data_IF_174333012646
#
_entry.id   IF_174333012646
#
_cell.length_a   1.000
_cell.length_b   1.000
_cell.length_c   1.000
_cell.angle_alpha   90.00
_cell.angle_beta   90.00
_cell.angle_gamma   90.00
#
_symmetry.space_group_name_H-M   'P 1'
#
loop_
_entity.id
_entity.type
_entity.pdbx_description
1 polymer ?
#
# COMPACT_ATOMS: atom_id res chain seq x y z
N UNK A 1 -7.47 64.02 -16.48
CA UNK A 1 -7.02 62.47 -16.83
C UNK A 1 -7.61 61.27 -15.46
N UNK A 2 -8.31 60.33 -15.71
CA UNK A 2 -8.18 59.18 -14.75
C UNK A 2 -7.74 58.09 -15.35
N UNK A 3 -6.02 57.44 -15.51
CA UNK A 3 -5.61 56.07 -15.68
C UNK A 3 -5.84 55.28 -15.46
N UNK A 4 -6.77 54.68 -15.59
CA UNK A 4 -6.56 53.06 -15.11
C UNK A 4 -5.62 52.08 -15.29
N UNK A 5 -4.87 51.68 -14.89
CA UNK A 5 -3.86 50.05 -14.70
C UNK A 5 -4.75 49.14 -14.63
N UNK A 6 -4.89 48.52 -15.77
CA UNK A 6 -5.29 46.71 -15.77
C UNK A 6 -4.21 46.12 -15.54
N UNK A 7 -3.54 45.52 -14.50
CA UNK A 7 -2.80 44.83 -14.35
C UNK A 7 -3.44 42.86 -14.83
N UNK A 8 -2.81 42.35 -15.67
CA UNK A 8 -3.33 40.83 -16.22
C UNK A 8 -2.62 39.94 -15.23
N UNK A 9 -3.47 39.67 -14.11
CA UNK A 9 -2.88 38.33 -13.66
C UNK A 9 -2.50 36.99 -14.51
N UNK A 10 -1.17 37.02 -14.92
CA UNK A 10 -1.30 35.56 -15.24
C UNK A 10 -1.18 34.03 -14.09
N UNK A 11 -1.98 33.45 -13.98
CA UNK A 11 -2.23 32.36 -13.22
C UNK A 11 -1.21 31.22 -14.00
N UNK A 12 -0.12 31.14 -13.32
CA UNK A 12 0.22 30.12 -13.80
C UNK A 12 0.04 28.45 -12.98
N UNK A 13 -1.00 27.95 -13.64
CA UNK A 13 -1.28 26.63 -13.41
C UNK A 13 -0.07 25.90 -12.92
N UNK A 14 0.82 25.58 -12.00
CA UNK A 14 1.75 24.93 -11.88
C UNK A 14 1.12 22.98 -11.27
N UNK A 15 1.30 22.29 -12.44
CA UNK A 15 0.74 21.18 -12.43
C UNK A 15 1.33 20.40 -10.72
N UNK A 16 0.85 19.68 -9.73
CA UNK A 16 1.82 19.03 -8.85
C UNK A 16 2.31 17.69 -10.14
N UNK A 17 3.53 17.74 -10.21
CA UNK A 17 4.70 16.46 -10.90
C UNK A 17 4.48 15.78 -8.82
N UNK A 18 3.78 14.99 -9.04
CA UNK A 18 3.44 13.35 -8.10
C UNK A 18 4.94 12.62 -8.33
N UNK A 19 5.75 12.63 -7.39
CA UNK A 19 7.28 11.87 -7.64
C UNK A 19 7.15 10.46 -8.24
N UNK A 20 7.55 9.97 -8.47
CA UNK A 20 7.37 8.14 -9.09
C UNK A 20 7.68 8.16 -7.82
N UNK A 21 7.31 6.55 -7.28
CA UNK A 21 7.50 5.91 -5.98
C UNK A 21 9.08 5.52 -6.21
N UNK A 22 9.78 6.12 -5.13
CA UNK A 22 11.79 5.76 -5.09
C UNK A 22 11.73 4.23 -4.77
N UNK A 23 12.39 4.06 -5.81
CA UNK A 23 13.00 2.59 -5.52
C UNK A 23 14.14 2.62 -4.44
N UNK A 24 13.85 1.56 -3.27
CA UNK A 24 15.10 2.18 -2.28
C UNK A 24 16.54 1.79 -2.90
N UNK A 25 17.27 2.16 -1.98
CA UNK A 25 19.01 1.84 -2.35
C UNK A 25 19.22 0.93 -1.91
N UNK A 26 20.22 -0.22 -2.50
CA UNK A 26 20.38 -1.54 -1.62
C UNK A 26 20.64 -1.40 -0.19
N UNK A 27 21.73 -0.26 0.33
CA UNK A 27 21.63 0.37 1.91
C UNK A 27 20.59 0.51 2.28
N UNK A 28 19.54 0.90 1.78
CA UNK A 28 18.52 1.07 2.65
C UNK A 28 17.61 -0.43 2.78
N UNK A 29 17.72 -1.00 1.51
CA UNK A 29 17.04 -2.17 1.77
C UNK A 29 18.00 -2.92 2.72
N UNK A 30 19.16 -3.31 2.92
CA UNK A 30 19.83 -3.86 3.89
C UNK A 30 19.45 -3.16 5.44
N UNK A 31 19.35 -2.15 5.56
CA UNK A 31 19.43 -0.86 6.89
C UNK A 31 17.63 -1.74 6.87
N UNK A 32 16.83 -1.53 6.33
CA UNK A 32 15.36 -1.94 6.87
C UNK A 32 15.35 -3.22 6.62
N UNK A 33 15.72 -4.19 6.73
CA UNK A 33 16.01 -5.56 6.74
C UNK A 33 16.71 -5.84 7.99
N UNK A 34 17.26 -5.10 8.34
CA UNK A 34 18.12 -5.27 9.88
C UNK A 34 17.33 -4.81 10.66
N UNK A 35 16.72 -3.69 10.89
CA UNK A 35 15.81 -2.65 11.47
C UNK A 35 14.93 -3.45 11.82
N UNK A 36 14.11 -3.98 10.85
CA UNK A 36 12.46 -4.69 10.94
C UNK A 36 12.88 -5.92 10.87
N UNK A 37 13.48 -6.83 11.57
CA UNK A 37 13.80 -8.28 11.54
C UNK A 37 12.53 -8.74 11.67
N UNK A 38 11.84 -8.63 12.92
CA UNK A 38 10.68 -9.20 13.55
C UNK A 38 9.69 -9.22 12.62
N UNK A 39 9.26 -7.53 11.42
CA UNK A 39 7.86 -8.14 10.97
C UNK A 39 8.15 -8.66 10.01
N UNK A 40 9.51 -8.60 9.25
CA UNK A 40 9.87 -8.76 7.99
C UNK A 40 9.69 -10.45 7.96
N UNK A 41 10.42 -11.15 9.17
CA UNK A 41 10.35 -12.40 9.01
C UNK A 41 8.81 -13.03 9.45
N UNK A 42 7.91 -12.36 10.31
CA UNK A 42 6.62 -12.26 10.27
C UNK A 42 5.79 -12.23 8.70
N UNK A 43 5.59 -11.44 7.96
CA UNK A 43 5.07 -12.02 6.97
C UNK A 43 5.73 -12.86 5.99
N UNK A 44 7.01 -13.56 5.92
CA UNK A 44 7.22 -15.04 5.64
C UNK A 44 6.38 -16.04 5.97
N UNK A 45 6.04 -15.81 7.48
CA UNK A 45 5.17 -16.95 7.74
C UNK A 45 3.45 -17.34 7.34
N UNK A 46 3.32 -15.85 7.25
CA UNK A 46 1.50 -15.93 6.84
C UNK A 46 1.66 -16.52 5.20
N UNK A 47 0.84 -17.32 5.75
CA UNK A 47 -0.06 -18.22 4.80
C UNK A 47 -1.24 -17.31 3.73
N UNK A 48 -1.20 -17.58 2.67
CA UNK A 48 -2.34 -16.43 2.23
C UNK A 48 -2.90 -17.31 1.56
N UNK A 49 -4.54 -17.41 2.19
CA UNK A 49 -5.73 -18.00 1.75
C UNK A 49 -6.46 -17.18 0.43
N UNK A 50 -7.34 -18.02 -0.60
CA UNK A 50 -8.02 -17.81 -1.31
C UNK A 50 -8.55 -16.50 -0.89
N UNK A 51 -9.38 -15.52 -1.15
CA UNK A 51 -10.23 -14.50 -0.58
C UNK A 51 -10.80 -13.95 -2.01
N UNK A 52 -12.28 -13.71 -1.78
CA UNK A 52 -13.66 -13.03 -2.92
C UNK A 52 -12.46 -11.73 -3.36
N UNK A 53 -11.81 -11.91 -4.16
CA UNK A 53 -11.77 -10.04 -4.82
C UNK A 53 -12.84 -9.74 -5.62
N UNK A 54 -12.65 -8.44 -3.81
CA UNK A 54 -13.53 -7.20 -4.54
C UNK A 54 -12.73 -6.72 -5.76
N UNK A 55 -13.67 -5.86 -7.00
CA UNK A 55 -13.43 -5.47 -7.91
C UNK A 55 -13.61 -3.87 -7.97
N UNK A 56 -14.30 -3.54 -6.77
CA UNK A 56 -14.93 -2.17 -6.62
C UNK A 56 -14.46 -1.79 -5.32
N UNK A 57 -14.16 -0.32 -5.30
CA UNK A 57 -14.63 -0.33 -3.61
C UNK A 57 -15.90 -0.65 -2.95
N UNK A 58 -17.15 -0.24 -3.42
CA UNK A 58 -17.39 -0.66 -2.96
C UNK A 58 -18.71 -2.11 -2.32
N UNK A 59 -17.75 -3.24 -3.22
CA UNK A 59 -17.92 -3.86 -2.49
C UNK A 59 -16.79 -4.87 -1.66
N UNK A 60 -15.66 -3.89 -1.54
CA UNK A 60 -14.53 -4.15 -0.71
C UNK A 60 -15.42 -3.54 0.63
N UNK A 61 -16.17 -2.83 0.74
CA UNK A 61 -17.17 -2.58 1.66
C UNK A 61 -17.57 -4.08 2.39
N UNK A 62 -18.53 -4.13 1.86
CA UNK A 62 -19.16 -5.74 2.00
C UNK A 62 -18.32 -6.59 2.51
N UNK A 63 -17.11 -6.60 2.35
CA UNK A 63 -16.40 -7.64 2.55
C UNK A 63 -15.03 -6.90 3.37
N UNK A 64 -15.34 -6.17 4.34
CA UNK A 64 -14.54 -5.57 5.86
C UNK A 64 -13.49 -6.74 6.20
N UNK A 65 -12.40 -6.64 6.45
CA UNK A 65 -11.59 -7.31 7.49
C UNK A 65 -10.99 -6.59 8.33
N UNK A 66 -11.05 -7.17 9.45
CA UNK A 66 -10.40 -6.56 11.11
C UNK A 66 -9.06 -6.96 11.09
N UNK A 67 -8.33 -6.06 11.02
CA UNK A 67 -6.77 -5.79 11.46
C UNK A 67 -6.72 -6.20 12.65
N UNK A 68 -6.86 -7.43 13.76
CA UNK A 68 -6.67 -7.37 14.59
C UNK A 68 -5.22 -8.47 15.12
N UNK A 69 -4.80 -9.59 14.08
CA UNK A 69 -3.69 -10.24 13.63
C UNK A 69 -2.99 -10.39 12.59
N UNK A 70 -2.17 -11.00 11.87
CA UNK A 70 -1.32 -11.09 10.26
C UNK A 70 -2.73 -11.93 9.59
N UNK A 71 -3.16 -10.72 8.56
CA UNK A 71 -3.67 -11.07 7.50
C UNK A 71 -2.98 -11.93 6.49
N UNK A 72 -3.31 -12.80 5.90
CA UNK A 72 -2.55 -13.46 4.07
C UNK A 72 -3.96 -13.54 3.21
N UNK A 73 -3.58 -13.08 2.13
CA UNK A 73 -4.66 -13.17 1.34
C UNK A 73 -4.04 -13.96 -0.46
N UNK A 74 -4.74 -14.29 -1.12
CA UNK A 74 -4.26 -14.66 -2.45
C UNK A 74 -5.93 -14.22 -3.05
N UNK A 75 -5.22 -13.16 -4.01
CA UNK A 75 -5.90 -12.62 -4.48
C UNK A 75 -6.08 -12.19 -6.13
N UNK A 76 -6.88 -12.59 -7.19
CA UNK A 76 -7.14 -12.12 -8.29
C UNK A 76 -7.12 -10.66 -8.78
N UNK A 77 -6.25 -10.24 -9.42
CA UNK A 77 -6.62 -8.33 -10.13
C UNK A 77 -7.70 -8.31 -11.10
N UNK A 78 -8.48 -7.58 -11.07
CA UNK A 78 -9.49 -7.60 -11.94
C UNK A 78 -9.02 -7.16 -13.55
N UNK A 79 -10.21 -7.34 -14.42
CA UNK A 79 -9.90 -6.84 -15.94
C UNK A 79 -8.73 -5.89 -16.71
N UNK A 80 -8.64 -5.11 -15.41
CA UNK A 80 -8.50 -3.54 -15.49
C UNK A 80 -6.77 -3.51 -14.55
N UNK A 81 -6.49 -4.58 -13.81
CA UNK A 81 -5.08 -4.78 -13.21
C UNK A 81 -5.46 -4.24 -11.75
N UNK A 82 -7.05 -4.43 -11.23
CA UNK A 82 -7.10 -3.94 -9.98
C UNK A 82 -7.88 -4.64 -8.80
N UNK A 83 -7.49 -4.51 -7.44
CA UNK A 83 -8.27 -5.22 -6.82
C UNK A 83 -8.44 -4.25 -4.85
N UNK A 84 -9.72 -4.21 -4.60
CA UNK A 84 -9.82 -3.46 -3.24
C UNK A 84 -9.91 -4.13 -2.00
N UNK A 85 -9.40 -4.23 -1.03
CA UNK A 85 -9.09 -4.81 0.40
C UNK A 85 -9.73 -3.62 1.07
N UNK A 86 -11.00 -3.57 2.18
CA UNK A 86 -11.43 -2.93 3.09
C UNK A 86 -10.66 -3.22 4.36
N UNK A 87 -9.97 -2.59 5.18
CA UNK A 87 -9.71 -2.90 6.47
C UNK A 87 -10.26 -2.19 7.46
N UNK A 88 -10.58 -2.63 8.68
CA UNK A 88 -11.12 -1.86 9.61
C UNK A 88 -9.57 -2.25 10.85
N UNK A 89 -9.13 -0.95 11.52
CA UNK A 89 -8.27 -0.91 12.16
C UNK A 89 -8.94 0.06 13.53
N UNK A 90 -8.14 -0.51 14.64
CA UNK A 90 -8.99 -0.59 15.82
C UNK A 90 -8.53 -0.01 16.88
N UNK A 91 -6.68 0.04 16.59
CA UNK A 91 -5.76 1.37 17.31
C UNK A 91 -5.53 2.34 16.46
N UNK A 92 -5.32 3.53 17.19
CA UNK A 92 -5.02 4.92 16.59
C UNK A 92 -3.68 4.38 16.54
N UNK A 93 -2.78 5.41 15.28
CA UNK A 93 -1.45 5.02 15.34
C UNK A 93 -1.10 3.46 14.75
N UNK A 94 -2.07 3.06 13.93
CA UNK A 94 -1.38 1.18 13.68
C UNK A 94 -0.38 1.06 12.55
N UNK A 95 0.56 0.53 12.65
CA UNK A 95 1.76 0.20 12.75
C UNK A 95 1.78 -1.07 11.48
N UNK A 96 1.98 -0.69 10.20
CA UNK A 96 2.05 -2.15 9.99
C UNK A 96 2.86 -2.34 8.26
N UNK A 97 3.29 -3.78 8.27
CA UNK A 97 4.07 -4.23 7.37
C UNK A 97 3.29 -5.45 5.78
N UNK A 98 2.80 -4.09 4.79
CA UNK A 98 2.55 -5.00 3.90
C UNK A 98 3.41 -5.79 3.06
N UNK A 99 3.17 -6.85 2.65
CA UNK A 99 3.92 -7.66 1.99
C UNK A 99 2.79 -7.53 0.44
N UNK A 100 3.31 -7.62 -0.31
CA UNK A 100 2.70 -7.70 -2.14
C UNK A 100 3.75 -8.99 -2.78
N UNK A 101 3.80 -9.41 -3.99
CA UNK A 101 4.10 -9.67 -5.04
C UNK A 101 5.59 -8.23 -5.99
N UNK A 102 6.28 -8.14 -6.41
CA UNK A 102 6.78 -7.53 -7.22
C UNK A 102 5.94 -6.89 -8.30
N UNK A 103 6.52 -5.44 -8.34
CA UNK A 103 5.42 -4.42 -9.14
C UNK A 103 3.76 -4.25 -8.88
N UNK A 104 3.48 -4.94 -7.47
CA UNK A 104 2.53 -4.97 -7.11
C UNK A 104 2.46 -3.22 -6.33
N UNK A 105 1.23 -2.36 -6.90
CA UNK A 105 1.39 -1.07 -6.33
C UNK A 105 0.20 -1.02 -5.67
N UNK A 106 0.58 -0.80 -4.23
CA UNK A 106 -0.57 -0.25 -2.88
C UNK A 106 -0.57 1.34 -2.67
N UNK A 107 -1.91 1.53 -2.67
CA UNK A 107 -2.75 2.62 -1.60
C UNK A 107 -3.37 2.42 -1.43
N UNK A 108 -3.34 3.06 -0.06
CA UNK A 108 -4.56 3.32 0.86
C UNK A 108 -5.08 4.41 1.38
N UNK A 109 -6.07 5.20 0.97
CA UNK A 109 -6.73 6.46 1.33
C UNK A 109 -6.53 6.86 2.96
N UNK A 110 -6.09 8.03 3.13
CA UNK A 110 -6.09 8.13 5.30
C UNK A 110 -5.17 8.02 5.48
N UNK A 111 -4.19 7.28 5.47
CA UNK A 111 -2.74 6.58 5.75
C UNK A 111 -1.67 6.90 5.29
N UNK A 112 -0.56 6.84 6.25
CA UNK A 112 0.55 6.70 5.32
C UNK A 112 1.39 5.73 4.95
N UNK A 113 2.10 6.40 3.68
CA UNK A 113 3.35 4.87 3.39
C UNK A 113 4.78 5.98 3.22
N UNK A 114 5.63 4.92 4.34
CA UNK A 114 6.85 5.75 4.70
C UNK A 114 8.27 4.86 4.42
N UNK A 115 7.81 3.82 3.54
CA UNK A 115 8.82 2.96 2.68
C UNK A 115 7.85 2.23 1.80
N UNK A 116 8.64 1.92 0.53
CA UNK A 116 7.42 0.93 -0.55
C UNK A 116 9.04 -0.04 -0.94
N UNK A 117 8.46 -0.78 -1.50
CA UNK A 117 9.18 -1.91 -2.57
C UNK A 117 10.33 -2.25 -1.94
N UNK A 118 10.36 -2.39 -0.89
CA UNK A 118 11.78 -2.88 0.07
C UNK A 118 11.75 -4.36 -0.39
N UNK A 119 12.96 -5.09 -1.05
CA UNK A 119 12.64 -6.28 -0.56
C UNK A 119 12.97 -7.19 0.03
N UNK A 120 12.58 -8.06 0.81
CA UNK A 120 12.50 -9.14 1.80
C UNK A 120 13.30 -10.13 1.53
N UNK A 121 14.52 -9.59 2.73
CA UNK A 121 15.62 -10.43 2.27
C UNK A 121 15.93 -12.00 3.33
N UNK A 122 14.13 -12.20 4.29
CA UNK A 122 14.13 -13.38 4.88
C UNK A 122 13.34 -14.66 4.09
N UNK A 123 12.97 -14.20 2.91
CA UNK A 123 12.21 -15.01 2.54
C UNK A 123 12.14 -14.61 0.90
N UNK A 124 13.40 -15.13 0.49
CA UNK A 124 13.97 -14.44 -0.93
C UNK A 124 12.94 -15.37 -2.22
N UNK A 125 13.23 -16.86 -1.73
CA UNK A 125 11.95 -17.74 -2.67
C UNK A 125 10.63 -16.86 -2.77
N UNK A 126 9.65 -16.54 -1.90
CA UNK A 126 8.65 -15.59 -1.89
C UNK A 126 8.67 -14.73 -3.05
N UNK A 127 9.55 -14.02 -3.43
CA UNK A 127 10.07 -12.66 -4.03
C UNK A 127 8.66 -11.33 -3.39
N UNK A 128 8.91 -11.17 -2.06
CA UNK A 128 8.45 -10.16 -1.64
C UNK A 128 8.64 -8.66 -1.58
N UNK A 129 7.75 -7.72 -1.92
CA UNK A 129 8.41 -6.22 -2.00
C UNK A 129 7.37 -6.14 -0.86
N UNK A 130 7.88 -5.55 0.09
CA UNK A 130 7.51 -4.48 1.64
C UNK A 130 6.98 -3.16 1.43
N UNK A 131 6.10 -2.75 2.22
CA UNK A 131 5.98 -1.76 2.40
C UNK A 131 5.44 -1.24 4.10
N UNK A 132 5.93 -0.05 4.26
CA UNK A 132 5.62 0.48 5.71
C UNK A 132 4.12 1.44 5.63
N UNK A 133 3.28 0.93 6.20
CA UNK A 133 1.56 2.08 6.31
C UNK A 133 2.06 1.84 7.90
N UNK A 134 1.46 3.22 7.82
CA UNK A 134 1.08 3.97 9.58
C UNK A 134 -0.34 5.04 8.97
N UNK A 135 -1.00 3.96 10.17
CA UNK A 135 -2.78 4.86 9.75
C UNK A 135 -2.33 5.89 11.07
N UNK A 136 -3.26 6.58 11.36
CA UNK A 136 -3.56 8.10 12.27
C UNK A 136 -4.74 7.75 12.99
N UNK A 137 -5.78 7.48 12.69
CA UNK A 137 -7.05 6.68 13.39
C UNK A 137 -7.55 6.06 13.09
N UNK A 138 -8.41 5.15 14.45
CA UNK A 138 -9.05 4.03 14.87
C UNK A 138 -9.69 4.16 13.11
N UNK A 139 -10.64 2.78 12.76
CA UNK A 139 -11.64 3.34 11.18
C UNK A 139 -11.38 2.33 10.17
N UNK A 140 -12.09 2.80 9.17
CA UNK A 140 -11.83 1.43 7.80
C UNK A 140 -11.18 2.33 6.61
N UNK A 141 -10.53 1.82 6.40
CA UNK A 141 -9.33 1.84 5.26
C UNK A 141 -9.37 1.19 4.04
N UNK A 142 -9.90 1.60 3.06
CA UNK A 142 -9.76 1.02 1.57
C UNK A 142 -8.36 0.74 0.90
N UNK A 143 -7.56 -0.28 0.91
CA UNK A 143 -6.64 -0.54 -0.08
C UNK A 143 -6.67 -0.69 -1.09
N UNK A 144 -6.02 -0.11 -2.33
CA UNK A 144 -6.16 -0.43 -3.42
C UNK A 144 -4.70 -1.30 -4.15
N UNK A 145 -5.13 -2.29 -5.02
CA UNK A 145 -3.90 -2.51 -5.33
C UNK A 145 -4.12 -2.98 -6.82
N UNK A 146 -2.78 -2.55 -7.21
CA UNK A 146 -2.50 -2.42 -8.83
C UNK A 146 -1.43 -3.11 -9.50
N UNK A 147 -1.54 -3.87 -10.38
CA UNK A 147 -0.92 -4.94 -11.39
C UNK A 147 -1.38 -4.48 -12.72
N UNK A 148 -1.15 -6.39 -13.35
CA UNK A 148 -1.25 -6.41 -14.57
C UNK A 148 -2.66 -6.93 -14.54
N UNK A 149 -3.36 -6.91 -15.46
CA UNK A 149 -4.70 -7.83 -15.72
C UNK A 149 -4.79 -9.45 -15.75
N UNK A 150 -5.68 -9.75 -14.76
CA UNK A 150 -5.40 -10.98 -14.50
C UNK A 150 -5.08 -11.62 -13.61
N UNK A 151 -3.76 -10.54 -13.08
CA UNK A 151 -2.79 -11.34 -11.99
C UNK A 151 -3.21 -12.09 -10.86
N UNK A 152 -2.58 -12.93 -10.30
CA UNK A 152 -2.71 -13.65 -9.17
C UNK A 152 -1.40 -12.77 -8.44
N UNK A 153 -2.48 -12.77 -7.29
CA UNK A 153 -1.52 -11.77 -6.36
C UNK A 153 -1.48 -12.59 -4.68
N UNK A 154 -0.44 -12.24 -3.92
CA UNK A 154 -0.67 -12.26 -2.77
C UNK A 154 -0.23 -10.93 -2.21
N UNK A 155 -1.39 -11.15 -0.97
CA UNK A 155 -1.30 -9.63 0.09
C UNK A 155 -0.91 -10.14 1.68
N UNK A 156 0.25 -9.91 2.09
CA UNK A 156 0.01 -10.03 3.43
C UNK A 156 0.34 -8.76 4.35
N UNK A 157 -0.05 -9.11 5.42
CA UNK A 157 -0.46 -7.51 6.55
C UNK A 157 0.08 -8.51 7.54
N UNK A 158 0.93 -7.36 8.42
CA UNK A 158 1.47 -7.97 9.53
C UNK A 158 1.59 -6.38 10.62
N UNK A 159 1.61 -6.58 12.01
CA UNK A 159 2.06 -5.14 12.80
C UNK A 159 3.79 -5.48 12.72
N UNK A 160 3.86 -3.78 12.87
CA UNK A 160 5.38 -3.31 12.33
C UNK A 160 5.98 -3.66 13.76
#
# INVERSE_FOLDING_TARGET
>A
MKKTLSALLTIAVSSPVIAAPQIPSDAEIKGRNTYFITPYQATCNVTPVNQVTANTPDEAIQLEQIFDKSLGYSLTLNAKGQAYVQLAIKEWNEKMVFATNPNVKLTIKGADINGQYITNLYCIEQKLALHHVNTHEWGSYLVELHGRPNQLISLRIVKE
#
